data_IF_964375817349
#
_entry.id   IF_964375817349
#
_cell.length_a   1.000
_cell.length_b   1.000
_cell.length_c   1.000
_cell.angle_alpha   90.00
_cell.angle_beta   90.00
_cell.angle_gamma   90.00
#
_symmetry.space_group_name_H-M   'P 1'
#
loop_
_entity.id
_entity.type
_entity.pdbx_description
1 polymer ?
#
# COMPACT_ATOMS: atom_id res chain seq x y z
N UNK A 1 -15.93 1.51 22.01
CA UNK A 1 -15.17 1.73 20.88
C UNK A 1 -13.45 1.33 20.85
N UNK A 2 -13.34 0.87 20.31
CA UNK A 2 -11.74 0.45 19.76
C UNK A 2 -11.11 2.04 18.98
N UNK A 3 -10.37 2.83 20.06
CA UNK A 3 -10.21 4.23 19.76
C UNK A 3 -9.11 4.50 18.16
N UNK A 4 -9.27 3.68 17.52
CA UNK A 4 -8.56 3.76 16.48
C UNK A 4 -9.20 4.55 15.13
N UNK A 5 -10.37 5.31 15.30
CA UNK A 5 -11.41 6.14 13.96
C UNK A 5 -10.55 7.83 14.75
N UNK A 6 -10.12 8.50 13.68
CA UNK A 6 -9.66 9.98 14.17
C UNK A 6 -11.14 10.87 14.35
N UNK A 7 -11.28 11.49 15.52
CA UNK A 7 -12.72 12.18 15.15
C UNK A 7 -13.27 13.19 14.62
N UNK A 8 -11.59 14.00 13.55
CA UNK A 8 -12.09 14.66 12.82
C UNK A 8 -12.10 14.03 11.35
N UNK A 9 -12.06 12.68 11.42
CA UNK A 9 -11.97 11.94 10.08
C UNK A 9 -10.56 12.02 8.99
N UNK A 10 -9.39 13.02 9.61
CA UNK A 10 -8.07 12.81 9.13
C UNK A 10 -6.90 12.01 9.71
N UNK A 11 -6.22 11.27 8.55
CA UNK A 11 -5.21 10.54 8.66
C UNK A 11 -3.64 11.35 8.87
N UNK A 12 -3.01 12.08 10.18
CA UNK A 12 -2.35 12.73 9.87
C UNK A 12 -1.14 12.15 10.44
N UNK A 13 -0.60 11.63 8.79
CA UNK A 13 0.87 10.95 8.87
C UNK A 13 1.95 11.21 9.70
N UNK A 14 2.46 10.85 10.92
CA UNK A 14 3.30 11.01 11.60
C UNK A 14 3.48 12.56 11.94
N UNK A 15 2.39 12.74 12.33
CA UNK A 15 2.45 14.34 12.91
C UNK A 15 2.28 13.79 14.60
N UNK A 16 2.63 14.74 15.65
CA UNK A 16 2.38 14.89 16.94
C UNK A 16 0.98 14.71 17.31
N UNK A 17 0.04 15.57 16.41
CA UNK A 17 -1.77 15.48 17.13
C UNK A 17 -2.23 14.59 16.41
N UNK A 18 -1.65 13.36 15.89
CA UNK A 18 -2.34 12.33 15.22
C UNK A 18 -3.10 11.68 16.41
N UNK A 19 -4.71 11.27 16.18
CA UNK A 19 -5.31 11.02 16.87
C UNK A 19 -6.12 9.52 16.41
N UNK A 20 -5.68 8.77 15.69
CA UNK A 20 -6.29 7.51 14.48
C UNK A 20 -6.08 7.99 13.56
N UNK A 21 -6.98 6.97 12.82
CA UNK A 21 -7.10 7.49 10.87
C UNK A 21 -8.75 7.50 10.56
N UNK A 22 -8.29 7.85 9.22
CA UNK A 22 -9.55 8.18 8.32
C UNK A 22 -9.69 7.05 7.69
N UNK A 23 -11.61 6.62 7.70
CA UNK A 23 -11.94 5.54 6.55
C UNK A 23 -11.92 6.29 5.01
N UNK A 24 -11.43 5.32 4.43
CA UNK A 24 -11.66 5.26 3.07
C UNK A 24 -11.98 4.80 1.91
N UNK A 25 -12.57 4.63 0.62
CA UNK A 25 -13.10 3.71 0.01
C UNK A 25 -11.73 3.90 -1.64
N UNK A 26 -11.82 2.86 -2.33
CA UNK A 26 -10.98 3.00 -3.44
C UNK A 26 -10.55 1.61 -4.05
N UNK A 27 -10.14 1.73 -5.21
CA UNK A 27 -9.82 0.68 -6.21
C UNK A 27 -8.85 0.66 -7.09
N UNK A 28 -7.97 -0.18 -7.47
CA UNK A 28 -6.42 -0.55 -7.88
C UNK A 28 -6.34 -1.94 -8.47
N UNK A 29 -5.29 -1.82 -9.23
CA UNK A 29 -5.22 -3.35 -9.98
C UNK A 29 -4.24 -2.59 -10.56
N UNK A 30 -3.15 -3.61 -10.22
CA UNK A 30 -1.45 -3.87 -11.49
C UNK A 30 -1.59 -5.62 -11.87
N UNK A 31 -0.75 -4.85 -13.35
CA UNK A 31 -0.65 -6.62 -13.97
C UNK A 31 0.51 -6.96 -14.16
N UNK A 32 0.89 -8.21 -13.70
CA UNK A 32 2.01 -8.45 -13.55
C UNK A 32 2.71 -9.15 -14.15
N UNK A 33 3.94 -9.79 -14.74
CA UNK A 33 4.24 -10.08 -15.95
C UNK A 33 6.32 -10.14 -15.73
N UNK A 34 6.75 -11.50 -16.16
CA UNK A 34 8.10 -11.58 -15.51
C UNK A 34 8.51 -10.55 -16.39
N UNK A 35 9.96 -9.71 -15.84
CA UNK A 35 10.11 -9.03 -16.92
C UNK A 35 11.62 -9.51 -17.92
N UNK A 36 11.51 -10.63 -18.21
CA UNK A 36 11.71 -10.86 -19.69
C UNK A 36 10.79 -10.82 -20.30
N UNK A 37 9.80 -11.47 -20.33
CA UNK A 37 8.52 -11.70 -21.46
C UNK A 37 7.93 -10.09 -21.42
N UNK A 38 8.03 -9.51 -20.56
CA UNK A 38 7.57 -8.51 -20.56
C UNK A 38 8.53 -7.61 -22.05
N UNK A 39 9.98 -7.63 -21.29
CA UNK A 39 10.81 -6.83 -22.50
C UNK A 39 10.25 -7.64 -23.71
N UNK A 40 10.64 -8.73 -24.16
CA UNK A 40 10.29 -9.63 -25.32
C UNK A 40 9.15 -9.20 -25.91
N UNK A 41 8.63 -9.13 -25.50
CA UNK A 41 6.95 -8.69 -25.63
C UNK A 41 6.77 -7.49 -26.08
N UNK A 42 7.87 -6.08 -25.86
CA UNK A 42 7.93 -4.58 -26.01
C UNK A 42 6.73 -4.02 -25.12
N UNK A 43 5.84 -4.60 -24.09
CA UNK A 43 5.32 -4.05 -22.96
C UNK A 43 5.89 -2.51 -22.65
N UNK A 44 4.81 -1.86 -21.92
CA UNK A 44 5.41 -0.70 -21.02
C UNK A 44 5.19 -1.31 -19.62
N UNK A 45 6.75 -0.89 -19.20
CA UNK A 45 7.10 -1.82 -18.08
C UNK A 45 6.96 -0.30 -16.85
N UNK A 46 5.97 -0.05 -16.16
CA UNK A 46 5.81 1.16 -15.18
C UNK A 46 6.92 0.83 -13.65
N UNK A 47 7.31 -0.61 -13.24
CA UNK A 47 8.39 -0.54 -12.26
C UNK A 47 8.71 -2.33 -12.64
N UNK A 48 9.71 -2.36 -11.56
CA UNK A 48 10.38 -3.58 -11.24
C UNK A 48 10.23 -4.29 -9.65
N UNK A 49 9.14 -5.48 -9.43
CA UNK A 49 9.19 -5.50 -7.98
C UNK A 49 10.38 -6.88 -8.42
N UNK A 50 11.38 -6.37 -7.21
CA UNK A 50 12.49 -6.65 -7.01
C UNK A 50 12.68 -8.05 -5.80
N UNK A 51 11.85 -7.32 -4.70
CA UNK A 51 11.61 -8.65 -3.52
C UNK A 51 9.81 -8.15 -3.05
N UNK A 52 9.45 -9.55 -2.20
CA UNK A 52 8.48 -9.38 -1.47
C UNK A 52 8.59 -9.81 -0.49
N UNK A 53 8.55 -9.27 1.49
CA UNK A 53 9.00 -10.31 1.97
C UNK A 53 8.02 -9.84 3.39
N UNK A 54 7.51 -11.18 4.15
CA UNK A 54 6.21 -10.94 4.65
C UNK A 54 6.61 -11.80 6.55
N UNK A 55 6.28 -10.76 8.07
CA UNK A 55 6.55 -11.09 8.59
C UNK A 55 5.35 -11.10 9.72
N UNK A 56 5.71 -11.97 11.08
CA UNK A 56 4.48 -11.56 12.08
C UNK A 56 5.27 -10.89 13.73
N UNK A 57 5.04 -9.72 14.68
CA UNK A 57 5.52 -10.06 15.75
C UNK A 57 5.66 -10.64 16.43
N UNK A 58 4.49 -12.00 16.78
CA UNK A 58 4.68 -12.63 17.91
C UNK A 58 3.23 -12.73 18.30
N UNK A 59 3.89 -12.48 19.88
CA UNK A 59 3.04 -12.80 21.01
C UNK A 59 3.26 -11.80 22.14
#
# INVERSE_FOLDING_TARGET
>A
LLGAISVDGRSRSFSTDANGYAKGEGLGLVLLKRLKDAERDGDKIYCVIRDVLTNHDGS
#
